data_IF_184233187968
#
_entry.id   IF_184233187968
#
_cell.length_a   1.000
_cell.length_b   1.000
_cell.length_c   1.000
_cell.angle_alpha   90.00
_cell.angle_beta   90.00
_cell.angle_gamma   90.00
#
_symmetry.space_group_name_H-M   'P 1'
#
loop_
_entity.id
_entity.type
_entity.pdbx_description
1 polymer ?
#
# COMPACT_ATOMS: atom_id res chain seq x y z
N UNK A 1 -10.64 21.06 -8.52
CA UNK A 1 -9.80 19.14 -8.27
C UNK A 1 -10.03 19.66 -6.56
N UNK A 2 -10.06 18.87 -5.12
CA UNK A 2 -9.91 19.34 -4.39
C UNK A 2 -9.25 19.29 -3.80
N UNK A 3 -8.01 19.75 -3.14
CA UNK A 3 -7.03 19.07 -2.35
C UNK A 3 -7.03 17.70 -1.80
N UNK A 4 -6.21 16.89 -1.73
CA UNK A 4 -6.08 15.76 -0.67
C UNK A 4 -6.45 15.66 0.45
N UNK A 5 -6.65 14.79 0.94
CA UNK A 5 -6.38 14.90 2.76
C UNK A 5 -5.15 14.99 3.38
N UNK A 6 -4.80 15.65 4.47
CA UNK A 6 -3.70 15.27 4.63
C UNK A 6 -3.80 14.68 6.01
N UNK A 7 -2.48 13.69 5.67
CA UNK A 7 -2.06 12.92 7.37
C UNK A 7 -1.01 13.33 8.03
N UNK A 8 -0.49 13.21 9.16
CA UNK A 8 0.76 13.21 9.93
C UNK A 8 1.60 12.04 9.34
N UNK A 9 2.90 12.32 8.90
CA UNK A 9 3.96 11.02 8.86
C UNK A 9 3.94 9.78 9.59
N UNK A 10 3.93 10.26 11.29
CA UNK A 10 3.97 9.42 12.33
C UNK A 10 3.34 8.79 12.53
N UNK A 11 1.28 9.40 12.08
CA UNK A 11 0.41 8.41 12.59
C UNK A 11 0.50 7.65 11.05
N UNK A 12 0.79 8.14 10.08
CA UNK A 12 0.85 6.91 9.00
C UNK A 12 1.93 5.63 9.19
N UNK A 13 3.15 5.97 9.57
CA UNK A 13 3.94 5.38 9.87
C UNK A 13 3.68 3.91 11.21
N UNK A 14 2.33 5.13 12.37
CA UNK A 14 2.01 3.85 13.24
C UNK A 14 0.94 3.07 12.62
N UNK A 15 0.34 3.39 11.95
CA UNK A 15 -0.68 2.18 10.77
C UNK A 15 0.15 1.20 9.68
N UNK A 16 1.09 1.52 9.38
CA UNK A 16 1.87 1.06 8.88
C UNK A 16 2.09 -0.36 9.32
N UNK A 17 3.32 0.12 10.93
CA UNK A 17 4.12 -0.70 11.74
C UNK A 17 2.66 -1.48 12.19
N UNK A 18 1.50 -1.58 12.62
CA UNK A 18 0.61 -2.19 12.94
C UNK A 18 0.08 -3.26 11.61
N UNK A 19 -0.27 -2.89 10.41
CA UNK A 19 -0.32 -3.61 9.20
C UNK A 19 0.58 -4.53 8.85
N UNK A 20 1.99 -4.18 8.78
CA UNK A 20 2.99 -4.95 8.55
C UNK A 20 3.01 -5.94 9.55
N UNK A 21 3.29 -6.09 11.19
CA UNK A 21 3.48 -6.63 12.27
C UNK A 21 2.36 -7.75 12.17
N UNK A 22 1.06 -7.50 11.99
CA UNK A 22 -0.34 -8.26 11.12
C UNK A 22 0.15 -9.36 10.33
N UNK A 23 1.05 -8.83 9.14
CA UNK A 23 1.27 -9.52 7.99
C UNK A 23 2.48 -10.32 8.32
N UNK A 24 3.09 -10.25 9.25
CA UNK A 24 4.85 -11.61 9.89
C UNK A 24 3.99 -11.83 10.34
N UNK A 25 2.96 -11.74 11.83
CA UNK A 25 2.54 -13.17 12.13
C UNK A 25 2.01 -13.77 11.48
N UNK A 26 1.41 -14.08 10.25
CA UNK A 26 1.04 -15.13 9.02
C UNK A 26 2.15 -16.07 8.68
N UNK A 27 3.37 -15.34 8.64
CA UNK A 27 4.64 -16.27 8.22
C UNK A 27 4.96 -16.11 6.84
N UNK A 28 6.02 -17.16 6.67
CA UNK A 28 6.99 -17.12 5.21
C UNK A 28 6.17 -17.81 4.21
N UNK A 29 4.98 -17.90 3.86
CA UNK A 29 4.08 -19.00 3.06
C UNK A 29 4.10 -18.20 1.69
N UNK A 30 4.57 -16.60 1.45
CA UNK A 30 5.46 -15.56 0.32
C UNK A 30 3.68 -15.46 -0.17
N UNK A 31 2.79 -15.54 -0.03
CA UNK A 31 0.45 -15.54 -0.37
C UNK A 31 0.20 -15.22 0.60
N UNK A 32 -0.27 -13.73 1.33
CA UNK A 32 -1.40 -13.83 1.98
C UNK A 32 -2.79 -13.48 1.33
N UNK A 33 -3.66 -13.85 1.63
CA UNK A 33 -5.44 -13.28 1.17
C UNK A 33 -5.12 -12.04 1.28
N UNK A 34 -5.42 -10.84 0.54
CA UNK A 34 -6.23 -10.10 0.39
C UNK A 34 -6.82 -9.13 1.80
N UNK A 35 -7.26 -9.87 2.67
CA UNK A 35 -8.49 -9.73 3.81
C UNK A 35 -7.48 -8.97 4.89
N UNK A 36 -6.06 -9.25 4.73
CA UNK A 36 -5.04 -8.87 5.36
C UNK A 36 -5.11 -7.07 4.88
N UNK A 37 -5.66 -6.89 3.99
CA UNK A 37 -5.64 -5.52 3.91
C UNK A 37 -7.06 -4.42 3.86
N UNK A 38 -6.89 -3.27 5.19
CA UNK A 38 -8.08 -2.87 5.86
C UNK A 38 -8.49 -1.18 5.66
N UNK A 39 -9.25 -1.17 5.43
CA UNK A 39 -9.45 0.47 5.04
C UNK A 39 -9.11 1.30 5.78
N UNK A 40 -8.52 2.14 5.72
CA UNK A 40 -7.14 3.16 6.02
C UNK A 40 -5.77 2.56 6.24
N UNK A 41 -5.74 1.62 5.62
CA UNK A 41 -3.96 1.07 5.30
C UNK A 41 -3.63 2.16 4.49
N UNK A 42 -2.26 2.94 4.83
CA UNK A 42 -1.67 3.59 3.94
C UNK A 42 -0.85 3.07 2.96
N UNK A 43 -0.66 3.37 1.92
CA UNK A 43 0.08 2.42 0.60
C UNK A 43 1.10 3.62 -0.20
N UNK A 44 1.72 3.37 -0.48
CA UNK A 44 2.62 4.20 -1.99
C UNK A 44 2.81 3.24 -3.05
N UNK A 45 2.89 4.06 -4.20
CA UNK A 45 2.58 3.39 -5.28
C UNK A 45 4.09 3.92 -5.70
N UNK A 46 5.07 2.79 -6.45
CA UNK A 46 6.45 2.99 -7.03
C UNK A 46 6.03 3.01 -8.40
N UNK A 47 6.50 3.98 -8.81
CA UNK A 47 6.50 4.76 -10.63
C UNK A 47 4.93 5.10 -10.51
N UNK A 48 4.10 4.20 -11.80
CA UNK A 48 3.00 5.37 -11.60
C UNK A 48 1.76 4.42 -11.22
N UNK A 49 0.36 5.02 -11.52
CA UNK A 49 -0.89 4.14 -11.17
C UNK A 49 -1.22 3.32 -12.04
N UNK A 50 -0.45 2.59 -13.17
CA UNK A 50 -0.61 1.67 -14.20
C UNK A 50 -0.11 0.59 -13.72
N UNK A 51 0.59 0.61 -12.58
CA UNK A 51 1.02 -0.36 -11.91
C UNK A 51 0.09 -1.53 -11.24
N UNK A 52 -0.37 -2.67 -11.12
CA UNK A 52 -0.20 -3.55 -10.05
C UNK A 52 0.10 -4.09 -9.09
N UNK A 53 0.71 -3.39 -8.98
CA UNK A 53 1.22 -3.27 -6.93
C UNK A 53 1.46 -2.06 -6.34
N UNK A 54 1.29 -2.06 -5.01
CA UNK A 54 1.51 -1.20 -3.87
C UNK A 54 2.35 -1.77 -3.29
N UNK A 55 2.85 -0.37 -2.44
CA UNK A 55 3.52 -1.11 -1.40
C UNK A 55 2.70 -0.36 -0.31
N UNK A 56 2.90 -1.37 1.44
CA UNK A 56 3.26 -0.36 2.77
C UNK A 56 3.76 1.04 2.37
N UNK A 57 3.20 2.14 3.00
CA UNK A 57 3.63 3.04 3.28
C UNK A 57 5.27 3.37 4.01
N UNK A 58 6.30 4.09 2.98
CA UNK A 58 7.46 3.75 3.82
C UNK A 58 8.28 2.46 3.79
N UNK A 59 7.41 1.40 2.83
CA UNK A 59 8.23 0.37 3.04
C UNK A 59 9.35 -0.05 1.51
N UNK A 60 8.50 0.67 0.25
CA UNK A 60 9.55 0.33 -0.91
C UNK A 60 10.47 0.99 -1.25
N UNK A 61 11.15 1.44 -0.09
CA UNK A 61 12.45 2.23 0.22
C UNK A 61 12.95 2.87 -1.05
N UNK A 62 11.54 3.91 -1.79
CA UNK A 62 12.00 4.57 -2.70
C UNK A 62 11.72 5.94 -2.18
N UNK A 63 12.69 7.08 -2.43
CA UNK A 63 12.41 8.45 -2.14
C UNK A 63 11.58 9.13 -2.91
N UNK A 64 10.65 9.25 -2.50
CA UNK A 64 9.30 10.07 -3.56
C UNK A 64 8.20 9.59 -4.37
N UNK A 65 8.13 8.35 -3.83
CA UNK A 65 6.94 7.68 -4.13
C UNK A 65 5.27 8.17 -4.51
N UNK A 66 5.22 8.66 -4.91
CA UNK A 66 3.92 9.91 -5.25
C UNK A 66 3.22 9.15 -6.42
N UNK A 67 1.91 8.87 -6.31
CA UNK A 67 1.10 9.27 -5.03
C UNK A 67 0.84 8.32 -3.98
N UNK A 68 0.69 8.79 -2.89
CA UNK A 68 0.27 7.92 -1.41
C UNK A 68 -1.13 7.41 -1.65
N UNK A 69 -1.53 6.43 -1.29
CA UNK A 69 -2.86 5.84 -1.24
C UNK A 69 -3.59 5.16 0.03
N UNK A 70 -4.30 5.55 0.08
CA UNK A 70 -5.32 4.91 1.41
C UNK A 70 -6.54 3.98 0.68
N UNK A 71 -6.75 2.63 1.32
CA UNK A 71 -7.86 1.96 1.47
C UNK A 71 -8.84 2.76 1.93
N UNK A 72 -9.61 3.02 0.85
CA UNK A 72 -11.12 4.08 1.17
C UNK A 72 -12.33 2.68 1.05
N UNK A 73 -11.94 2.27 0.55
CA UNK A 73 -13.46 1.14 0.82
C UNK A 73 -13.14 -0.62 -0.34
N UNK A 74 -13.78 -1.26 0.50
CA UNK A 74 -13.62 -3.28 0.21
C UNK A 74 -14.83 -3.69 -0.34
N UNK A 75 -14.45 -4.34 -1.55
CA UNK A 75 -13.39 -5.38 -1.48
C UNK A 75 -12.03 -4.61 -2.47
N UNK A 76 -11.27 -5.10 -2.06
CA UNK A 76 -10.21 -4.79 -3.41
C UNK A 76 -9.43 -6.05 -3.42
N UNK A 77 -9.74 -6.72 -4.47
CA UNK A 77 -8.81 -8.05 -5.20
C UNK A 77 -7.86 -8.00 -5.50
N UNK A 78 -7.29 -8.62 -4.21
CA UNK A 78 -5.42 -8.24 -3.91
C UNK A 78 -5.13 -9.64 -2.85
N UNK A 79 -3.62 -9.95 -3.43
CA UNK A 79 -2.55 -11.23 -2.91
C UNK A 79 -1.48 -9.94 -1.83
N UNK A 80 -0.97 -10.33 -0.84
CA UNK A 80 -0.13 -9.56 -0.58
C UNK A 80 1.43 -10.73 -0.08
N UNK A 81 2.40 -10.24 -0.95
CA UNK A 81 3.29 -11.33 -1.19
C UNK A 81 4.55 -10.37 -0.60
N UNK A 82 5.71 -11.22 0.03
CA UNK A 82 7.01 -11.07 0.60
C UNK A 82 7.99 -10.39 -1.17
N UNK A 83 8.54 -9.87 -1.08
CA UNK A 83 9.29 -8.64 -2.24
C UNK A 83 10.44 -9.28 -2.48
N UNK A 84 11.00 -10.17 -3.13
CA UNK A 84 12.49 -11.12 -3.48
C UNK A 84 13.57 -10.02 -3.67
N UNK A 85 14.82 -10.70 -3.19
CA UNK A 85 16.06 -10.20 -3.08
C UNK A 85 16.04 -9.48 -4.66
N UNK A 86 16.22 -8.14 -5.01
CA UNK A 86 16.80 -7.30 -5.99
C UNK A 86 15.90 -6.69 -6.51
N UNK A 87 14.72 -6.46 -6.15
CA UNK A 87 13.74 -5.92 -5.98
C UNK A 87 13.86 -4.40 -5.45
N UNK A 88 12.74 -3.76 -5.71
CA UNK A 88 12.90 -2.51 -5.01
C UNK A 88 12.11 -2.78 -3.82
N UNK A 89 11.92 -2.80 -2.76
CA UNK A 89 11.27 -3.25 -1.59
C UNK A 89 11.59 -4.46 -1.11
N UNK A 90 12.73 -5.47 -1.61
CA UNK A 90 13.50 -6.23 -1.16
C UNK A 90 13.21 -6.53 0.15
N UNK A 91 12.73 -7.49 0.46
CA UNK A 91 12.55 -7.79 2.19
C UNK A 91 10.80 -6.84 2.99
N UNK A 92 10.61 -6.52 2.32
CA UNK A 92 9.11 -5.61 2.52
C UNK A 92 8.03 -6.62 1.76
N UNK A 93 6.73 -6.40 2.30
CA UNK A 93 5.74 -7.10 1.60
C UNK A 93 5.20 -5.67 0.66
N UNK A 94 4.71 -6.25 -0.69
CA UNK A 94 3.70 -5.70 -1.41
C UNK A 94 2.28 -6.29 -1.79
N UNK A 95 1.74 -5.79 -2.15
CA UNK A 95 0.55 -6.09 -2.64
C UNK A 95 -0.11 -6.07 -3.60
N UNK A 96 -0.28 -7.19 -4.12
CA UNK A 96 -0.68 -7.22 -5.76
C UNK A 96 -2.28 -7.35 -6.00
N UNK A 97 -2.38 -6.66 -6.75
CA UNK A 97 -3.66 -6.12 -6.93
C UNK A 97 -3.92 -6.91 -8.60
N UNK A 98 -5.34 -7.80 -8.81
CA UNK A 98 -6.02 -8.15 -9.83
C UNK A 98 -5.82 -7.14 -11.14
N UNK A 99 -5.85 -5.76 -10.80
CA UNK A 99 -6.21 -4.84 -11.69
C UNK A 99 -5.37 -3.36 -11.84
N UNK A 100 -4.89 -2.83 -12.47
CA UNK A 100 -4.40 -1.79 -12.68
C UNK A 100 -4.75 -0.63 -10.94
N UNK A 101 -3.67 -0.05 -10.15
CA UNK A 101 -4.23 0.96 -9.39
C UNK A 101 -4.98 2.18 -9.68
N UNK A 102 -5.00 2.37 -11.09
CA UNK A 102 -5.72 3.39 -11.16
C UNK A 102 -6.91 2.80 -11.71
N UNK A 103 -7.50 2.21 -11.72
CA UNK A 103 -8.97 1.61 -12.13
C UNK A 103 -9.26 1.45 -10.44
N UNK A 104 -8.60 0.98 -9.38
CA UNK A 104 -8.93 0.68 -7.86
C UNK A 104 -9.31 2.49 -7.72
N UNK A 105 -8.24 3.76 -8.06
CA UNK A 105 -8.49 5.23 -7.50
C UNK A 105 -9.63 5.77 -8.54
N UNK A 106 -9.92 4.80 -9.73
CA UNK A 106 -11.42 5.27 -10.13
C UNK A 106 -12.47 5.01 -9.83
N UNK A 107 -12.82 3.84 -9.04
CA UNK A 107 -13.78 3.15 -8.23
C UNK A 107 -14.14 3.41 -6.77
N UNK A 108 -12.93 4.28 -7.00
CA UNK A 108 -12.92 5.03 -5.25
C UNK A 108 -12.62 4.30 -3.89
N UNK A 109 -11.90 2.68 -4.65
CA UNK A 109 -11.61 1.98 -3.30
C UNK A 109 -10.21 2.49 -2.98
N UNK A 110 -9.50 2.90 -3.57
CA UNK A 110 -8.38 3.78 -3.28
C UNK A 110 -8.53 5.53 -3.26
N UNK A 111 -7.78 6.01 -2.42
CA UNK A 111 -7.94 7.63 -2.27
C UNK A 111 -6.70 8.08 -2.36
N UNK A 112 -6.45 9.28 -2.96
CA UNK A 112 -4.54 9.49 -2.92
C UNK A 112 -5.08 10.92 -1.40
N UNK A 113 -3.89 10.43 -0.87
CA UNK A 113 -3.40 11.49 0.06
C UNK A 113 -2.08 12.75 0.76
N UNK A 114 -2.07 13.13 1.23
CA UNK A 114 -0.64 13.50 1.59
C UNK A 114 -0.06 13.50 2.91
N UNK A 115 1.12 13.60 2.50
CA UNK A 115 1.86 13.50 3.60
C UNK A 115 2.51 14.52 4.38
N UNK A 116 2.35 15.38 5.92
CA UNK A 116 3.18 16.14 6.09
C UNK A 116 3.82 15.68 7.70
N UNK A 117 5.16 16.50 7.71
CA UNK A 117 6.01 15.86 9.21
C UNK A 117 4.89 16.60 10.37
#
# INVERSE_FOLDING_TARGET
MTTPPVRPRALTHQAVALAVSLLDQVGVSGRLPGSAVKVGTPMEVVGDTSTTYLYPFGTSGEEGAAPYLLVHNLPLTCGVVRVPEGETGAGAWRIELDKPVADYVASGGLREFTVTD
#
